data_IF_714432315582
#
_entry.id   IF_714432315582
#
_cell.length_a   1.000
_cell.length_b   1.000
_cell.length_c   1.000
_cell.angle_alpha   90.00
_cell.angle_beta   90.00
_cell.angle_gamma   90.00
#
_symmetry.space_group_name_H-M   'P 1'
#
loop_
_entity.id
_entity.type
_entity.pdbx_description
1 polymer ?
#
# COMPACT_ATOMS: atom_id res chain seq x y z
N UNK A 1 27.57 -39.83 25.89
CA UNK A 1 27.03 -39.79 24.39
C UNK A 1 26.85 -38.09 24.85
N UNK A 2 26.55 -36.65 25.49
CA UNK A 2 26.44 -35.71 25.48
C UNK A 2 27.34 -34.73 24.10
N UNK A 3 28.66 -35.12 23.74
CA UNK A 3 29.43 -34.82 22.95
C UNK A 3 29.17 -34.63 21.64
N UNK A 4 28.98 -36.03 21.15
CA UNK A 4 28.37 -35.94 19.60
C UNK A 4 27.27 -35.15 19.24
N UNK A 5 26.63 -35.21 20.09
CA UNK A 5 25.02 -34.35 19.87
C UNK A 5 25.26 -32.95 19.69
N UNK A 6 26.15 -32.24 20.83
CA UNK A 6 26.20 -31.07 20.88
C UNK A 6 27.05 -30.82 19.51
N UNK A 7 27.93 -31.56 19.04
CA UNK A 7 28.86 -31.04 17.54
C UNK A 7 27.83 -31.00 16.54
N UNK A 8 26.72 -32.25 16.33
CA UNK A 8 25.52 -32.82 15.31
C UNK A 8 25.11 -31.01 15.43
N UNK A 9 24.53 -30.78 16.12
CA UNK A 9 23.79 -29.28 16.41
C UNK A 9 24.60 -28.38 16.22
N UNK A 10 25.88 -27.85 16.69
CA UNK A 10 26.42 -27.07 16.03
C UNK A 10 26.76 -26.79 14.64
N UNK A 11 27.05 -28.17 13.80
CA UNK A 11 27.29 -28.12 12.46
C UNK A 11 25.88 -27.75 11.98
N UNK A 12 24.70 -28.09 12.13
CA UNK A 12 23.68 -27.90 11.95
C UNK A 12 23.06 -26.39 11.82
N UNK A 13 23.36 -25.70 12.98
CA UNK A 13 23.50 -24.25 13.06
C UNK A 13 24.29 -23.68 12.16
N UNK A 14 25.55 -24.20 11.87
CA UNK A 14 26.34 -23.47 11.12
C UNK A 14 26.06 -23.95 9.60
N UNK A 15 25.49 -24.33 9.21
CA UNK A 15 25.08 -25.01 7.86
C UNK A 15 23.93 -23.44 7.61
N UNK A 16 22.88 -24.14 8.66
CA UNK A 16 21.60 -23.47 8.21
C UNK A 16 22.03 -21.96 8.64
N UNK A 17 22.62 -21.41 9.41
CA UNK A 17 22.73 -19.38 9.20
C UNK A 17 23.60 -19.75 7.99
N UNK A 18 24.65 -20.76 7.63
CA UNK A 18 25.09 -20.50 5.94
C UNK A 18 24.18 -20.17 4.83
N UNK A 19 23.41 -20.97 4.83
CA UNK A 19 22.72 -21.08 3.73
C UNK A 19 21.38 -20.10 3.91
N UNK A 20 21.05 -19.34 4.87
CA UNK A 20 20.17 -18.41 5.13
C UNK A 20 20.67 -16.81 4.22
N UNK A 21 21.95 -17.00 4.43
CA UNK A 21 22.88 -16.16 3.68
C UNK A 21 23.21 -16.22 2.04
N UNK A 22 22.41 -17.04 1.26
CA UNK A 22 22.18 -16.88 0.09
C UNK A 22 21.50 -16.45 -0.27
N UNK A 23 19.98 -16.00 0.24
CA UNK A 23 19.35 -16.09 -0.64
C UNK A 23 19.64 -14.04 -1.26
N UNK A 24 19.60 -13.66 -2.27
CA UNK A 24 19.49 -12.71 -2.90
C UNK A 24 18.45 -12.72 -4.19
N UNK A 25 17.91 -11.58 -4.11
CA UNK A 25 16.68 -10.81 -4.83
C UNK A 25 17.73 -11.20 -6.74
N UNK A 26 17.07 -12.18 -7.48
CA UNK A 26 17.77 -12.27 -8.74
C UNK A 26 16.77 -11.82 -10.03
N UNK A 27 15.67 -11.14 -9.94
CA UNK A 27 14.85 -10.54 -10.89
C UNK A 27 14.27 -9.27 -10.83
N UNK A 28 14.69 -8.43 -9.70
CA UNK A 28 14.00 -7.26 -9.10
C UNK A 28 14.91 -5.84 -9.57
N UNK A 29 14.53 -5.31 -10.66
CA UNK A 29 15.31 -4.08 -11.21
C UNK A 29 15.51 -3.10 -10.14
N UNK A 30 16.73 -2.80 -9.29
CA UNK A 30 16.91 -1.67 -8.44
C UNK A 30 17.18 -0.48 -8.99
N UNK A 31 17.36 -0.39 -10.69
CA UNK A 31 18.26 0.66 -11.27
C UNK A 31 17.32 1.67 -11.94
N UNK A 32 16.33 0.73 -12.68
CA UNK A 32 15.17 1.11 -13.35
C UNK A 32 13.97 1.08 -12.72
N UNK A 33 13.56 2.03 -11.52
CA UNK A 33 12.19 1.60 -11.36
C UNK A 33 11.37 2.92 -11.44
N UNK A 34 10.02 3.13 -11.40
CA UNK A 34 9.30 3.81 -10.96
C UNK A 34 8.93 4.30 -9.83
N UNK A 35 9.23 5.54 -9.39
CA UNK A 35 8.86 6.20 -7.94
C UNK A 35 7.70 7.41 -7.78
N UNK A 36 6.79 6.77 -6.61
CA UNK A 36 5.55 7.65 -6.51
C UNK A 36 5.94 8.49 -5.04
N UNK A 37 5.90 9.58 -4.78
CA UNK A 37 6.04 10.78 -3.47
C UNK A 37 4.66 10.53 -3.33
N UNK A 38 3.77 10.87 -2.02
CA UNK A 38 3.09 11.67 -2.09
C UNK A 38 3.00 12.76 -0.96
N UNK A 39 1.76 13.53 -0.78
CA UNK A 39 2.04 14.76 0.74
C UNK A 39 2.70 14.33 1.60
N UNK A 40 3.76 15.09 2.18
CA UNK A 40 4.17 14.76 3.39
C UNK A 40 3.12 14.52 4.97
N UNK A 41 3.43 13.22 5.75
CA UNK A 41 2.84 13.29 6.94
C UNK A 41 1.00 12.60 6.30
N UNK A 42 1.03 12.17 5.20
CA UNK A 42 0.02 11.51 4.52
C UNK A 42 0.19 10.11 4.64
N UNK A 43 1.35 9.56 5.19
CA UNK A 43 1.07 8.37 5.20
C UNK A 43 1.42 7.78 3.82
N UNK A 44 1.41 7.86 2.78
CA UNK A 44 1.27 7.62 1.14
C UNK A 44 2.03 6.34 1.12
N UNK A 45 1.42 5.31 0.76
CA UNK A 45 2.25 4.04 0.47
C UNK A 45 1.54 2.98 1.99
N UNK A 46 0.95 3.39 2.83
CA UNK A 46 0.82 2.79 4.03
C UNK A 46 -0.09 1.06 3.34
N UNK A 47 -1.16 1.67 2.40
CA UNK A 47 -1.43 0.32 1.55
C UNK A 47 -1.39 0.29 -0.25
N UNK A 48 -1.18 -0.75 -0.41
CA UNK A 48 -1.12 -0.78 -2.03
C UNK A 48 -1.20 -2.16 -2.43
N UNK A 49 -2.15 -1.88 -3.96
CA UNK A 49 -2.48 -2.56 -4.55
C UNK A 49 -2.65 -2.59 -6.23
N UNK A 50 -2.30 -3.71 -7.05
CA UNK A 50 -2.17 -4.19 -8.25
C UNK A 50 -3.68 -3.99 -8.90
N UNK A 51 -4.03 -2.64 -10.03
CA UNK A 51 -5.34 -2.91 -10.45
C UNK A 51 -4.92 -2.90 -12.09
N UNK A 52 -5.85 -2.96 -12.87
CA UNK A 52 -5.36 -2.70 -14.25
C UNK A 52 -7.62 -2.65 -15.00
N UNK A 53 -7.40 -1.37 -15.75
CA UNK A 53 -8.80 -0.71 -16.03
C UNK A 53 -8.04 -0.49 -17.47
N UNK A 54 -9.02 -0.90 -18.36
CA UNK A 54 -9.38 -0.37 -19.74
C UNK A 54 -7.66 -1.08 -20.16
N UNK A 55 -7.09 -1.73 -20.15
CA UNK A 55 -5.83 -2.27 -20.98
C UNK A 55 -4.28 -1.80 -19.65
N UNK A 56 -4.98 -0.62 -18.99
CA UNK A 56 -3.49 0.33 -18.24
C UNK A 56 -3.41 -0.85 -16.77
N UNK A 57 -2.45 -0.74 -16.32
CA UNK A 57 -1.84 -0.86 -15.30
C UNK A 57 -1.92 -0.05 -14.54
N UNK A 58 -2.18 0.03 -13.55
CA UNK A 58 -1.92 1.35 -12.27
C UNK A 58 -1.34 0.39 -10.76
N UNK A 59 -1.11 1.61 -10.26
CA UNK A 59 -0.57 1.35 -8.40
C UNK A 59 -1.61 1.82 -8.18
N UNK A 60 -2.23 0.91 -7.06
CA UNK A 60 -3.21 1.96 -6.20
C UNK A 60 -2.86 2.05 -4.66
N UNK A 61 -2.54 3.08 -4.32
CA UNK A 61 -1.84 3.69 -3.00
C UNK A 61 -2.77 4.43 -2.26
N UNK A 62 -2.97 3.35 -0.76
CA UNK A 62 -3.62 4.25 0.31
C UNK A 62 -2.84 5.41 1.15
N UNK A 63 -3.01 6.32 1.56
CA UNK A 63 -2.49 7.35 2.32
C UNK A 63 -3.63 8.12 2.93
N UNK A 64 -3.70 7.32 4.71
CA UNK A 64 -4.62 6.90 5.48
C UNK A 64 -4.87 8.88 6.14
N UNK A 65 -3.82 9.31 6.26
CA UNK A 65 -4.16 10.83 7.21
C UNK A 65 -3.55 12.14 6.31
N UNK A 66 -3.58 11.79 4.90
CA UNK A 66 -3.96 12.42 3.94
C UNK A 66 -5.11 13.53 3.35
N UNK A 67 -4.89 15.15 3.70
CA UNK A 67 -6.09 15.41 3.41
C UNK A 67 -6.59 15.43 2.11
N UNK A 68 -7.65 15.17 1.84
CA UNK A 68 -8.60 14.76 0.34
C UNK A 68 -9.29 16.23 -0.07
N UNK A 69 -9.39 16.55 -1.23
CA UNK A 69 -9.76 17.81 -1.57
C UNK A 69 -10.78 18.14 -1.60
N UNK A 70 -11.67 17.58 -0.14
CA UNK A 70 -12.89 18.09 0.47
C UNK A 70 -11.89 18.79 1.51
N UNK A 71 -12.21 20.14 1.08
CA UNK A 71 -11.67 20.92 2.28
C UNK A 71 -12.53 21.16 3.85
N UNK A 72 -13.51 20.27 3.83
CA UNK A 72 -14.02 20.22 5.57
C UNK A 72 -13.98 18.86 6.11
N UNK A 73 -13.54 18.33 5.59
CA UNK A 73 -13.04 16.99 6.29
C UNK A 73 -11.54 16.53 6.71
N UNK A 74 -10.92 16.65 7.54
CA UNK A 74 -9.42 17.01 8.63
C UNK A 74 -9.08 15.59 8.30
N UNK A 75 -7.98 15.38 7.68
CA UNK A 75 -7.17 14.22 7.05
C UNK A 75 -8.12 12.73 7.47
N UNK A 76 -9.04 13.02 6.14
CA UNK A 76 -9.97 11.56 6.64
C UNK A 76 -9.32 10.62 5.45
N UNK A 77 -7.99 11.09 4.89
CA UNK A 77 -7.30 9.76 4.22
C UNK A 77 -7.88 9.69 2.34
N UNK A 78 -6.63 9.51 2.21
CA UNK A 78 -7.36 9.40 0.54
C UNK A 78 -5.95 8.08 -0.18
N UNK A 79 -6.71 7.82 -1.70
CA UNK A 79 -6.63 6.46 -2.50
C UNK A 79 -5.75 7.49 -3.81
N UNK A 80 -4.97 7.02 -4.16
CA UNK A 80 -4.63 7.47 -5.06
C UNK A 80 -4.51 6.51 -6.40
N UNK A 81 -4.30 7.14 -7.47
CA UNK A 81 -4.09 5.37 -8.79
C UNK A 81 -3.00 6.20 -9.48
N UNK A 82 -1.82 5.61 -9.51
CA UNK A 82 -1.17 5.69 -9.75
C UNK A 82 -0.11 5.21 -11.03
N UNK A 83 0.31 5.63 -12.12
CA UNK A 83 0.72 4.86 -13.41
C UNK A 83 2.58 3.99 -12.73
N UNK A 84 2.17 3.05 -13.76
CA UNK A 84 3.57 2.20 -13.69
C UNK A 84 4.25 2.43 -14.58
N UNK A 85 4.60 3.76 -15.56
CA UNK A 85 5.36 4.23 -16.52
C UNK A 85 6.04 5.45 -16.46
N UNK A 86 5.77 5.95 -15.45
CA UNK A 86 6.27 7.30 -15.33
C UNK A 86 6.29 7.70 -13.38
N UNK A 87 6.83 8.37 -13.20
CA UNK A 87 7.53 9.00 -11.93
C UNK A 87 6.28 10.00 -11.48
N UNK A 88 5.85 9.81 -10.52
CA UNK A 88 5.43 10.30 -8.96
C UNK A 88 3.87 11.08 -10.17
N UNK A 89 2.76 9.94 -11.18
CA UNK A 89 2.27 10.27 -11.78
C UNK A 89 0.91 9.73 -10.96
N UNK A 90 0.22 10.23 -9.89
CA UNK A 90 -0.80 9.62 -8.97
C UNK A 90 -1.67 10.88 -9.46
N UNK A 91 -2.54 10.22 -9.33
CA UNK A 91 -4.13 10.99 -9.43
C UNK A 91 -5.02 10.45 -8.35
N UNK A 92 -5.74 11.71 -7.11
CA UNK A 92 -6.35 10.80 -6.36
C UNK A 92 -7.98 10.79 -6.73
N UNK A 93 -8.13 9.35 -6.16
CA UNK A 93 -9.52 8.73 -6.77
C UNK A 93 -10.50 8.78 -5.89
N UNK A 94 -11.56 9.55 -6.39
CA UNK A 94 -12.46 10.43 -5.94
C UNK A 94 -13.99 9.30 -5.12
N UNK A 95 -13.56 8.73 -3.50
CA UNK A 95 -15.19 7.75 -3.53
C UNK A 95 -15.87 8.88 -2.73
N UNK A 96 -16.33 9.82 -2.88
CA UNK A 96 -17.04 10.98 -2.71
C UNK A 96 -18.68 9.99 -2.69
N UNK A 97 -19.00 9.97 -1.32
CA UNK A 97 -20.15 9.49 -0.92
C UNK A 97 -20.52 10.03 0.09
N UNK A 98 -21.35 11.47 0.24
CA UNK A 98 -22.34 12.64 1.38
C UNK A 98 -23.36 11.63 1.79
N UNK A 99 -23.53 11.20 3.05
CA UNK A 99 -24.89 10.85 3.32
C UNK A 99 -25.03 11.80 4.99
N UNK A 100 -26.35 12.26 4.24
CA UNK A 100 -27.20 13.27 4.93
C UNK A 100 -28.21 12.66 5.89
N UNK A 101 -28.79 12.57 6.61
CA UNK A 101 -29.92 12.53 7.40
C UNK A 101 -31.49 13.24 6.79
N UNK A 102 -32.61 12.93 6.89
CA UNK A 102 -33.65 13.39 6.16
C UNK A 102 -33.87 14.61 7.17
N UNK A 103 -33.24 14.85 8.03
CA UNK A 103 -33.06 16.17 8.31
C UNK A 103 -31.91 16.86 8.22
N UNK A 104 -31.75 16.89 6.98
CA UNK A 104 -29.87 17.12 6.39
C UNK A 104 -28.58 17.12 7.70
N UNK A 105 -29.54 16.71 8.30
CA UNK A 105 -27.63 16.30 9.22
C UNK A 105 -26.49 15.54 8.74
N UNK A 106 -25.94 15.72 8.38
CA UNK A 106 -24.12 14.54 8.51
C UNK A 106 -24.75 13.60 9.64
N UNK A 107 -24.62 12.06 9.09
CA UNK A 107 -24.69 11.16 10.02
C UNK A 107 -23.30 10.58 10.72
N UNK A 108 -22.05 11.06 9.58
CA UNK A 108 -21.02 10.51 9.77
C UNK A 108 -19.54 10.97 10.27
N UNK A 109 -19.15 11.26 10.72
CA UNK A 109 -17.65 11.83 11.17
C UNK A 109 -16.72 11.01 10.55
N UNK A 110 -16.29 11.79 9.65
CA UNK A 110 -14.89 11.34 8.39
C UNK A 110 -14.08 11.68 8.64
N UNK A 111 -13.84 12.77 9.90
CA UNK A 111 -12.60 13.42 10.14
C UNK A 111 -11.19 12.36 11.02
N UNK A 112 -10.15 12.18 10.47
CA UNK A 112 -8.91 11.36 10.80
C UNK A 112 -9.98 9.80 10.89
N UNK A 113 -10.87 9.43 9.91
CA UNK A 113 -11.10 7.87 9.06
C UNK A 113 -10.55 6.88 8.95
N UNK A 114 -9.45 7.43 8.88
CA UNK A 114 -8.07 6.56 8.39
C UNK A 114 -8.81 5.60 6.75
N UNK A 115 -9.51 6.40 5.70
CA UNK A 115 -9.31 6.13 4.83
C UNK A 115 -8.63 5.75 3.91
N UNK A 116 -8.00 4.96 3.19
CA UNK A 116 -7.13 4.04 2.49
C UNK A 116 -5.83 3.36 3.39
N UNK A 117 -6.27 3.15 4.35
CA UNK A 117 -6.02 2.19 5.66
C UNK A 117 -5.38 0.79 4.57
N UNK A 118 -6.55 0.40 4.62
CA UNK A 118 -6.17 -1.11 3.32
C UNK A 118 -7.14 0.01 2.14
N UNK A 119 -6.17 -0.85 1.23
CA UNK A 119 -7.20 -0.88 -0.29
C UNK A 119 -6.76 -2.74 -1.24
N UNK A 120 -8.17 -2.54 -2.12
CA UNK A 120 -8.26 -4.00 -2.77
C UNK A 120 -8.29 -3.43 -3.55
N UNK A 121 -8.37 -4.42 -4.50
CA UNK A 121 -8.82 -4.45 -6.60
C UNK A 121 -9.42 -5.53 -6.88
N UNK A 122 -10.38 -5.92 -7.06
CA UNK A 122 -10.79 -7.17 -7.44
C UNK A 122 -10.63 -7.66 -8.49
N UNK A 123 -9.55 -6.95 -9.73
CA UNK A 123 -8.60 -7.18 -10.71
C UNK A 123 -9.46 -6.48 -11.63
N UNK A 124 -8.68 -6.85 -13.20
CA UNK A 124 -9.24 -6.50 -14.20
C UNK A 124 -10.32 -5.69 -14.38
N UNK A 125 -10.57 -4.70 -14.67
CA UNK A 125 -11.69 -3.53 -15.17
C UNK A 125 -13.12 -3.92 -13.39
N UNK A 126 -12.01 -4.63 -12.96
CA UNK A 126 -13.23 -4.97 -11.40
C UNK A 126 -12.96 -3.32 -10.54
N UNK A 127 -13.76 -3.18 -9.39
CA UNK A 127 -13.69 -2.17 -8.52
C UNK A 127 -12.40 -2.19 -7.34
N UNK A 128 -12.64 -1.24 -7.20
CA UNK A 128 -11.19 -0.99 -5.83
C UNK A 128 -11.70 -0.58 -4.84
N UNK A 129 -11.56 -0.91 -4.02
CA UNK A 129 -12.63 -1.26 -2.24
C UNK A 129 -11.23 -0.88 -1.13
#
# INVERSE_FOLDING_TARGET
MCKCGMMLLTISVVIVSNLILLVTSFNVDTFNYVQHKGPEQSMFGFSVATHKEQGRNWVIVGAPTSQGQQSRINRGGVVYKCSTTSDNGCDEIDFHQERTSERGRAIDDKNNQWFGATVSSAGPDGPVV
#
